data_IF_378961605302
#
_entry.id   IF_378961605302
#
_cell.length_a   1.000
_cell.length_b   1.000
_cell.length_c   1.000
_cell.angle_alpha   90.00
_cell.angle_beta   90.00
_cell.angle_gamma   90.00
#
_symmetry.space_group_name_H-M   'P 1'
#
loop_
_entity.id
_entity.type
_entity.pdbx_description
1 polymer ?
#
# COMPACT_ATOMS: atom_id res chain seq x y z
N UNK A 1 9.82 1.74 -15.54
CA UNK A 1 10.34 0.85 -14.30
C UNK A 1 8.51 -0.16 -14.19
N UNK A 2 8.51 -1.06 -13.67
CA UNK A 2 8.07 -1.92 -13.30
C UNK A 2 7.44 -1.73 -11.57
N UNK A 3 6.32 -1.25 -11.40
CA UNK A 3 5.62 -0.51 -10.06
C UNK A 3 4.13 -1.38 -9.32
N UNK A 4 4.46 -1.76 -8.37
CA UNK A 4 3.71 -3.18 -7.20
C UNK A 4 2.61 -2.04 -6.67
N UNK A 5 1.59 -2.06 -7.24
CA UNK A 5 0.40 -1.47 -5.84
C UNK A 5 -0.10 -2.56 -5.64
N UNK A 6 -0.88 -2.21 -3.98
CA UNK A 6 -1.41 -3.44 -2.64
C UNK A 6 -2.61 -2.54 -2.35
N UNK A 7 -3.79 -3.32 -2.59
CA UNK A 7 -5.15 -2.64 -2.43
C UNK A 7 -5.59 -3.80 -0.95
N UNK A 8 -5.96 -2.70 -0.15
CA UNK A 8 -6.69 -3.62 1.34
C UNK A 8 -7.70 -3.22 1.90
N UNK A 9 -8.51 -2.11 1.21
CA UNK A 9 -9.85 -1.33 1.55
C UNK A 9 -10.54 -0.57 0.36
N UNK A 10 -11.62 -0.37 0.64
CA UNK A 10 -12.33 -0.03 -0.43
C UNK A 10 -11.99 1.47 -1.13
N UNK A 11 -11.24 2.26 -0.14
CA UNK A 11 -10.44 3.64 -0.62
C UNK A 11 -9.69 3.45 -1.86
N UNK A 12 -9.04 2.22 -1.72
CA UNK A 12 -7.76 2.29 -2.32
C UNK A 12 -8.04 2.37 -4.20
N UNK A 13 -8.55 1.65 -4.68
CA UNK A 13 -8.84 1.82 -5.84
C UNK A 13 -9.45 3.15 -6.51
N UNK A 14 -10.40 3.88 -5.98
CA UNK A 14 -10.75 5.36 -6.18
C UNK A 14 -8.88 6.03 -5.71
N UNK A 15 -8.65 6.13 -4.85
CA UNK A 15 -7.43 7.33 -4.22
C UNK A 15 -6.14 6.84 -5.34
N UNK A 16 -5.89 5.75 -5.43
CA UNK A 16 -4.37 4.96 -6.18
C UNK A 16 -4.88 5.16 -8.06
N UNK A 17 -5.93 4.83 -8.07
CA UNK A 17 -6.13 4.90 -9.87
C UNK A 17 -5.77 6.03 -10.44
N UNK A 18 -5.66 7.24 -9.83
CA UNK A 18 -5.29 8.59 -10.95
C UNK A 18 -3.34 8.32 -10.87
N UNK A 19 -3.04 7.60 -10.01
CA UNK A 19 -1.32 7.26 -9.93
C UNK A 19 -1.06 6.75 -10.96
N UNK A 20 -2.05 5.15 -10.42
CA UNK A 20 -1.39 4.22 -11.51
C UNK A 20 -2.01 4.64 -13.27
N UNK A 21 -2.80 5.19 -13.79
CA UNK A 21 -2.76 5.57 -14.88
C UNK A 21 -2.44 7.07 -15.78
N UNK A 22 -1.42 7.58 -14.45
CA UNK A 22 -0.38 8.73 -14.77
C UNK A 22 0.60 8.01 -14.97
N UNK A 23 1.61 6.84 -13.94
CA UNK A 23 2.55 5.82 -14.49
C UNK A 23 2.36 4.65 -15.65
N UNK A 24 0.98 4.49 -15.64
CA UNK A 24 1.24 3.88 -17.16
C UNK A 24 1.03 4.81 -18.44
N UNK A 25 0.51 6.24 -18.66
CA UNK A 25 0.40 7.00 -19.32
C UNK A 25 1.71 7.35 -19.87
N UNK A 26 2.92 7.68 -18.82
CA UNK A 26 4.21 8.00 -18.63
C UNK A 26 5.56 6.56 -19.41
N UNK A 27 4.42 5.27 -19.72
CA UNK A 27 5.34 4.18 -20.27
C UNK A 27 6.05 3.21 -18.97
N UNK A 28 5.36 3.20 -17.78
CA UNK A 28 5.42 2.23 -16.81
C UNK A 28 4.72 0.89 -16.56
N UNK A 29 5.29 -0.28 -16.14
CA UNK A 29 4.61 -1.21 -15.78
C UNK A 29 3.94 -1.37 -14.36
N UNK A 30 2.55 -1.56 -14.68
CA UNK A 30 1.81 -1.10 -13.20
C UNK A 30 1.07 -2.98 -12.74
N UNK A 31 1.20 -3.43 -11.84
CA UNK A 31 0.71 -4.59 -11.61
C UNK A 31 0.05 -3.92 -9.70
N UNK A 32 -0.99 -4.86 -10.00
CA UNK A 32 -1.58 -4.35 -8.83
C UNK A 32 -2.11 -6.18 -7.81
N UNK A 33 -1.85 -5.81 -6.69
CA UNK A 33 -2.60 -6.67 -5.37
C UNK A 33 -3.26 -6.48 -4.90
N UNK A 34 -4.73 -7.03 -4.73
CA UNK A 34 -5.81 -7.22 -3.96
C UNK A 34 -6.49 -7.67 -2.75
N UNK A 35 -6.90 -7.31 -2.15
CA UNK A 35 -7.31 -8.02 -0.83
C UNK A 35 -8.75 -8.60 -0.57
N UNK A 36 -9.20 -9.81 -0.53
CA UNK A 36 -10.85 -9.82 -0.62
C UNK A 36 -10.79 -9.26 0.94
N UNK A 37 -11.44 -7.78 0.68
CA UNK A 37 -11.84 -7.22 1.74
C UNK A 37 -13.08 -6.23 0.93
N UNK A 38 -14.69 -6.39 2.01
CA UNK A 38 -15.73 -5.35 1.79
C UNK A 38 -15.94 -5.18 0.13
N UNK A 39 -15.72 -4.27 -0.36
CA UNK A 39 -15.94 -3.83 -1.98
C UNK A 39 -15.07 -3.88 -2.86
N UNK A 40 -13.75 -4.41 -2.15
CA UNK A 40 -12.58 -3.83 -2.87
C UNK A 40 -12.61 -4.37 -4.52
N UNK A 41 -12.57 -5.58 -4.26
CA UNK A 41 -12.20 -6.49 -5.76
C UNK A 41 -13.44 -5.67 -6.51
N UNK A 42 -14.96 -5.20 -6.31
CA UNK A 42 -15.74 -5.28 -7.02
C UNK A 42 -15.59 -3.41 -7.62
N UNK A 43 -15.22 -2.85 -6.68
CA UNK A 43 -14.56 -1.33 -7.24
C UNK A 43 -13.57 -1.52 -7.88
N UNK A 44 -12.40 -2.03 -7.94
CA UNK A 44 -11.71 -2.25 -8.80
C UNK A 44 -11.95 -2.90 -10.48
N UNK A 45 -12.63 -3.99 -10.12
CA UNK A 45 -13.51 -4.45 -11.35
C UNK A 45 -14.22 -3.56 -12.31
N UNK A 46 -14.92 -2.41 -11.50
CA UNK A 46 -15.50 -1.26 -11.78
C UNK A 46 -15.00 -0.54 -12.69
N UNK A 47 -13.47 -0.06 -12.52
CA UNK A 47 -12.81 1.18 -12.27
C UNK A 47 -11.74 0.42 -13.81
N UNK A 48 -11.73 -1.00 -14.11
CA UNK A 48 -11.31 -1.33 -14.65
C UNK A 48 -9.80 -1.74 -14.45
N UNK A 49 -9.50 -2.26 -13.04
CA UNK A 49 -8.59 -2.19 -12.62
C UNK A 49 -7.76 -3.75 -13.13
N UNK A 50 -6.74 -4.40 -13.78
CA UNK A 50 -6.74 -5.73 -13.74
C UNK A 50 -5.62 -5.74 -12.35
N UNK A 51 -5.87 -6.93 -11.20
CA UNK A 51 -5.49 -7.18 -10.02
C UNK A 51 -6.07 -8.37 -9.94
N UNK A 52 -4.46 -8.70 -8.97
CA UNK A 52 -4.22 -10.80 -8.54
C UNK A 52 -4.57 -10.56 -7.54
N UNK A 53 -5.32 -11.10 -6.78
CA UNK A 53 -6.44 -11.71 -5.72
C UNK A 53 -5.55 -12.44 -4.35
N UNK A 54 -4.87 -11.77 -3.65
CA UNK A 54 -3.91 -12.31 -2.27
C UNK A 54 -4.49 -12.16 -1.02
N UNK A 55 -4.99 -13.73 -0.85
CA UNK A 55 -5.70 -13.66 0.47
C UNK A 55 -6.96 -13.02 0.53
N UNK A 56 -7.54 -13.66 2.06
CA UNK A 56 -9.36 -12.93 2.24
C UNK A 56 -9.11 -13.05 3.85
N UNK A 57 -9.91 -12.05 4.19
CA UNK A 57 -10.00 -11.37 5.67
C UNK A 57 -10.11 -12.40 6.35
N UNK A 58 -9.35 -12.33 7.36
CA UNK A 58 -9.31 -13.41 8.52
C UNK A 58 -10.45 -13.68 9.83
N UNK A 59 -11.12 -12.44 9.83
CA UNK A 59 -12.47 -12.38 10.47
C UNK A 59 -12.73 -12.08 11.99
N UNK A 60 -12.61 -11.94 13.11
CA UNK A 60 -12.89 -10.86 14.58
C UNK A 60 -11.77 -11.77 15.32
N UNK A 61 -11.17 -12.80 15.20
CA UNK A 61 -10.50 -13.54 15.97
C UNK A 61 -8.86 -12.73 16.10
N UNK A 62 -7.99 -12.67 16.73
CA UNK A 62 -6.77 -12.57 16.45
C UNK A 62 -5.57 -12.59 16.64
N UNK A 63 -5.99 -14.34 16.52
CA UNK A 63 -4.97 -14.98 15.72
C UNK A 63 -5.48 -15.69 14.65
N UNK A 64 -6.81 -15.56 14.04
CA UNK A 64 -7.24 -15.63 12.52
C UNK A 64 -6.40 -14.18 11.47
N UNK A 65 -5.90 -13.19 12.84
CA UNK A 65 -5.55 -12.22 11.74
C UNK A 65 -4.35 -12.31 11.56
N UNK A 66 -3.62 -12.69 12.69
CA UNK A 66 -2.09 -13.19 12.68
C UNK A 66 -2.17 -14.10 11.53
N UNK A 67 -2.86 -15.14 11.87
CA UNK A 67 -2.23 -16.35 10.41
C UNK A 67 -2.90 -15.61 8.80
N UNK A 68 -3.71 -15.16 8.82
CA UNK A 68 -3.81 -14.27 7.48
C UNK A 68 -3.02 -13.50 7.30
N UNK A 69 -2.63 -12.48 8.25
CA UNK A 69 -1.50 -11.51 7.65
C UNK A 69 -0.62 -12.73 7.07
N UNK A 70 -0.19 -13.79 7.63
CA UNK A 70 1.30 -14.21 7.28
C UNK A 70 0.84 -14.81 6.49
N UNK A 71 -0.27 -15.47 5.91
CA UNK A 71 -0.52 -15.97 4.96
C UNK A 71 -0.37 -15.19 3.78
N UNK A 72 -1.11 -14.21 3.74
CA UNK A 72 -1.03 -13.41 2.97
C UNK A 72 0.27 -12.70 2.12
N UNK A 73 0.98 -12.73 3.10
CA UNK A 73 2.65 -11.82 3.35
C UNK A 73 3.52 -13.07 2.74
N UNK A 74 3.11 -14.69 2.99
CA UNK A 74 3.61 -15.45 1.72
C UNK A 74 3.31 -15.73 0.41
N UNK A 75 1.78 -15.07 0.22
CA UNK A 75 1.39 -15.03 -0.83
C UNK A 75 2.52 -14.01 -2.10
N UNK A 76 2.46 -12.71 -1.11
CA UNK A 76 2.83 -11.60 -1.61
C UNK A 76 4.82 -11.71 -2.07
N UNK A 77 5.41 -12.41 -0.85
CA UNK A 77 6.43 -12.56 -1.67
C UNK A 77 7.04 -13.70 -2.82
N UNK A 78 5.76 -14.59 -2.97
CA UNK A 78 5.96 -15.40 -4.20
C UNK A 78 5.56 -14.45 -5.44
N UNK A 79 4.64 -13.73 -4.98
CA UNK A 79 3.88 -12.84 -6.13
C UNK A 79 5.46 -12.18 -6.63
N UNK A 80 5.99 -11.05 -5.92
CA UNK A 80 7.21 -10.61 -6.14
C UNK A 80 8.45 -11.06 -6.64
N UNK A 81 8.73 -12.13 -6.36
CA UNK A 81 9.73 -12.88 -6.10
C UNK A 81 10.18 -13.28 -7.71
N UNK A 82 11.16 -12.67 -8.16
CA UNK A 82 11.92 -12.67 -9.40
C UNK A 82 10.66 -11.69 -10.55
N UNK A 83 9.91 -11.42 -10.63
CA UNK A 83 8.72 -10.26 -11.05
C UNK A 83 9.60 -9.33 -11.37
N UNK A 84 10.88 -8.60 -11.02
CA UNK A 84 11.53 -7.65 -11.43
C UNK A 84 11.00 -6.14 -11.34
N UNK A 85 10.17 -5.94 -10.10
CA UNK A 85 9.46 -5.11 -9.38
C UNK A 85 10.80 -3.56 -8.71
N UNK A 86 10.47 -2.51 -9.59
CA UNK A 86 11.42 -1.47 -9.20
C UNK A 86 10.58 -0.91 -7.91
N UNK A 87 9.81 -0.82 -7.46
CA UNK A 87 8.87 0.08 -6.70
C UNK A 87 7.75 -0.74 -5.83
N UNK A 88 7.19 -0.70 -5.15
CA UNK A 88 6.20 -1.06 -4.27
C UNK A 88 5.57 -0.07 -3.76
N UNK A 89 4.14 0.02 -3.67
CA UNK A 89 3.45 1.32 -3.12
C UNK A 89 2.49 0.84 -2.41
N UNK A 90 2.31 1.07 -1.24
CA UNK A 90 0.85 0.48 -0.10
C UNK A 90 0.08 2.29 -0.18
N UNK A 91 -1.13 2.17 0.37
CA UNK A 91 -1.78 2.83 1.11
C UNK A 91 -2.08 2.10 2.61
N UNK A 92 -1.28 2.49 3.72
CA UNK A 92 -1.24 1.80 4.73
C UNK A 92 -1.10 0.50 4.70
N UNK A 93 -0.71 -0.75 4.02
CA UNK A 93 -1.07 -2.18 3.63
C UNK A 93 0.23 -2.78 4.14
N UNK A 94 0.48 -3.30 5.68
CA UNK A 94 1.64 -4.15 6.48
C UNK A 94 2.12 -5.22 5.35
N UNK A 95 1.06 -6.18 4.92
CA UNK A 95 1.98 -6.93 4.19
C UNK A 95 2.80 -6.78 3.22
N UNK A 96 2.33 -5.65 2.31
CA UNK A 96 2.98 -5.23 1.07
C UNK A 96 4.76 -4.56 1.74
N UNK A 97 4.53 -3.84 2.81
CA UNK A 97 5.81 -3.57 3.56
C UNK A 97 6.47 -4.77 4.26
N UNK A 98 6.28 -5.39 4.30
CA UNK A 98 6.68 -6.64 4.80
C UNK A 98 7.45 -7.60 3.45
N UNK A 99 6.65 -8.28 2.79
CA UNK A 99 7.02 -8.23 1.48
C UNK A 99 8.00 -8.17 0.42
N UNK A 100 7.90 -6.69 0.30
CA UNK A 100 8.71 -5.72 -0.44
C UNK A 100 10.25 -5.70 0.70
N UNK A 101 10.35 -5.73 1.86
CA UNK A 101 11.49 -5.50 2.27
C UNK A 101 12.09 -6.54 2.49
N UNK A 102 11.78 -7.96 2.55
CA UNK A 102 11.72 -9.64 2.31
C UNK A 102 12.09 -9.75 1.03
N UNK A 103 11.59 -8.79 0.18
CA UNK A 103 12.40 -9.11 -1.47
C UNK A 103 13.67 -7.93 -1.90
N UNK A 104 13.71 -6.80 -0.93
CA UNK A 104 14.47 -6.10 -1.28
C UNK A 104 14.03 -4.85 -2.56
N UNK A 105 12.58 -4.62 -2.87
CA UNK A 105 12.37 -3.82 -3.07
C UNK A 105 11.54 -2.86 -2.30
N UNK A 106 12.26 -1.47 -2.88
CA UNK A 106 12.13 -0.07 -2.77
C UNK A 106 10.47 0.16 -2.31
N UNK A 107 10.18 0.82 -1.21
CA UNK A 107 8.83 0.68 -0.76
C UNK A 107 8.28 1.66 -0.75
N UNK A 108 7.38 2.52 -0.88
CA UNK A 108 6.56 4.00 -0.43
C UNK A 108 5.11 3.55 0.33
N UNK A 109 4.86 3.97 0.85
CA UNK A 109 3.81 4.15 2.50
C UNK A 109 2.97 5.27 2.24
N UNK A 110 1.54 5.36 1.83
CA UNK A 110 0.80 6.43 1.69
C UNK A 110 -0.35 6.19 2.88
N UNK A 111 -0.67 7.35 3.56
CA UNK A 111 -1.63 6.87 4.39
C UNK A 111 -2.20 8.71 4.57
N UNK A 112 -3.82 8.81 4.99
CA UNK A 112 -4.13 10.08 5.04
C UNK A 112 -4.56 10.10 6.92
N UNK A 113 -4.56 9.16 7.40
CA UNK A 113 -5.45 9.22 9.17
C UNK A 113 -3.85 8.37 9.47
N UNK A 114 -3.65 9.10 10.83
CA UNK A 114 -1.80 9.21 11.46
C UNK A 114 -2.46 8.37 12.89
N UNK A 115 -3.32 8.01 12.74
CA UNK A 115 -3.83 7.61 14.15
C UNK A 115 -4.08 5.85 14.32
N UNK A 116 -3.85 5.22 13.04
CA UNK A 116 -3.25 4.08 12.83
C UNK A 116 -2.10 3.77 13.46
N UNK A 117 -2.18 3.56 14.49
CA UNK A 117 -0.59 3.60 15.59
C UNK A 117 0.26 1.99 14.55
N UNK A 118 -0.31 0.96 15.56
CA UNK A 118 0.27 -0.21 14.83
C UNK A 118 0.62 -0.60 13.29
N UNK A 119 0.14 -0.03 12.90
CA UNK A 119 -0.04 -0.22 11.22
C UNK A 119 1.15 0.40 10.82
N UNK A 120 1.26 1.98 11.38
CA UNK A 120 2.72 3.00 11.01
C UNK A 120 3.61 2.28 11.33
N UNK A 121 3.49 1.39 12.95
CA UNK A 121 5.06 1.11 13.27
C UNK A 121 5.63 0.19 12.04
N UNK A 122 4.76 -0.62 11.74
CA UNK A 122 5.52 -1.73 10.65
C UNK A 122 5.91 -0.51 9.53
N UNK A 123 4.72 -0.09 8.49
CA UNK A 123 4.36 0.35 7.49
C UNK A 123 5.38 1.70 6.85
N UNK A 124 5.33 2.84 8.30
CA UNK A 124 6.69 3.67 8.08
C UNK A 124 8.07 3.06 7.89
N UNK A 125 8.08 2.54 8.83
CA UNK A 125 9.70 2.11 9.67
C UNK A 125 10.52 1.28 8.07
N UNK A 126 9.65 0.18 7.05
CA UNK A 126 10.03 -0.45 6.33
C UNK A 126 9.97 0.69 4.75
N UNK A 127 9.18 1.43 5.58
CA UNK A 127 8.95 2.01 3.64
C UNK A 127 10.34 2.93 3.47
N UNK A 128 10.92 3.15 2.26
CA UNK A 128 11.60 3.87 1.77
C UNK A 128 10.87 5.45 1.73
N UNK A 129 9.74 5.81 1.46
CA UNK A 129 9.57 7.03 1.59
C UNK A 129 8.18 6.88 2.22
N UNK A 130 7.66 7.77 3.07
CA UNK A 130 6.30 8.45 3.55
C UNK A 130 5.78 9.38 2.97
N UNK A 131 4.52 9.17 2.23
CA UNK A 131 3.56 10.28 1.46
C UNK A 131 2.53 10.42 2.36
N UNK A 132 2.16 11.54 2.40
CA UNK A 132 0.90 11.81 3.37
C UNK A 132 0.23 13.27 2.92
N UNK A 133 -0.82 13.79 3.49
CA UNK A 133 -1.57 15.21 2.92
C UNK A 133 -0.79 16.23 4.14
N UNK A 134 -0.56 17.58 3.75
CA UNK A 134 0.14 18.26 4.09
C UNK A 134 -0.52 18.48 5.47
N UNK A 135 -1.67 18.31 6.10
CA UNK A 135 -2.59 18.63 6.95
C UNK A 135 -1.79 17.46 8.15
N UNK A 136 -1.39 16.62 7.61
CA UNK A 136 -0.85 15.70 8.55
C UNK A 136 1.00 16.28 9.43
N UNK A 137 0.80 17.00 10.71
CA UNK A 137 2.22 17.30 10.69
C UNK A 137 3.00 16.44 11.07
N UNK A 138 4.26 16.78 10.53
CA UNK A 138 5.71 16.13 10.20
C UNK A 138 6.13 15.27 11.70
N UNK A 139 5.38 15.90 13.06
CA UNK A 139 5.91 15.50 14.62
C UNK A 139 5.15 14.47 15.11
N UNK A 140 3.86 14.67 14.02
CA UNK A 140 3.02 12.92 14.19
C UNK A 140 3.48 11.93 13.82
N UNK A 141 4.71 12.15 12.70
CA UNK A 141 5.28 10.85 12.30
C UNK A 141 6.10 10.54 12.57
N UNK A 142 7.19 11.44 13.81
CA UNK A 142 8.42 11.29 14.12
C UNK A 142 8.35 9.78 14.54
N UNK A 143 7.44 9.48 15.89
CA UNK A 143 6.99 8.07 16.36
C UNK A 143 7.05 6.97 15.69
N UNK A 144 6.84 7.05 14.41
CA UNK A 144 7.22 5.85 13.58
C UNK A 144 8.44 5.57 12.34
N UNK A 145 8.93 6.43 12.68
CA UNK A 145 10.52 6.46 12.41
C UNK A 145 10.36 7.12 11.18
N UNK A 146 9.83 8.04 10.64
CA UNK A 146 9.90 8.94 9.91
C UNK A 146 10.49 10.55 9.78
N UNK A 147 11.68 10.53 9.04
CA UNK A 147 12.30 11.96 9.42
C UNK A 147 12.21 12.67 8.02
N UNK A 148 12.34 13.80 8.45
CA UNK A 148 12.40 14.86 7.14
C UNK A 148 12.85 14.19 5.56
N UNK A 149 13.74 13.55 5.06
CA UNK A 149 14.76 12.37 4.34
C UNK A 149 13.27 11.59 3.85
N UNK A 150 12.68 10.83 4.55
CA UNK A 150 11.90 10.08 4.15
C UNK A 150 10.25 10.72 4.06
N UNK A 151 9.87 11.50 4.28
CA UNK A 151 8.75 12.13 4.61
C UNK A 151 8.66 12.79 3.18
N UNK A 152 7.04 13.00 2.67
CA UNK A 152 6.84 13.63 1.38
C UNK A 152 5.40 14.17 1.89
N UNK A 153 5.25 15.24 1.49
CA UNK A 153 3.52 15.68 1.85
C UNK A 153 3.08 16.35 0.63
N UNK A 154 2.25 16.23 0.00
CA UNK A 154 1.09 17.22 -1.04
C UNK A 154 0.05 17.43 -0.69
N UNK A 155 -0.35 19.19 -0.55
CA UNK A 155 -1.65 19.77 -1.13
C UNK A 155 -2.69 18.80 -1.22
N UNK A 156 -3.74 19.42 0.14
CA UNK A 156 -4.99 18.89 -0.41
C UNK A 156 -5.02 17.63 0.52
N UNK A 157 -6.61 17.17 0.36
CA UNK A 157 -6.79 15.30 0.56
C UNK A 157 -6.63 14.71 -0.13
N UNK A 158 -6.69 12.81 -0.44
CA UNK A 158 -6.65 12.20 -1.03
C UNK A 158 -8.23 12.27 -2.27
N UNK A 159 -9.10 12.81 -1.74
CA UNK A 159 -10.58 12.69 -2.37
C UNK A 159 -9.99 14.04 -3.84
N UNK A 160 -9.18 14.62 -3.59
CA UNK A 160 -9.00 15.48 -4.32
C UNK A 160 -8.51 15.44 -5.80
N UNK A 161 -8.00 13.58 -6.06
CA UNK A 161 -7.04 13.51 -6.94
C UNK A 161 -7.61 13.10 -7.75
N UNK A 162 -8.95 13.79 -8.37
CA UNK A 162 -9.92 13.18 -9.20
C UNK A 162 -9.85 13.95 -10.65
#
# INVERSE_FOLDING_TARGET
MKVWFDMTAPAHPLVLRPIIGRLRALGHEVEVTARDYAQTLELLDRLGLAHTTLGRHGGASRTRKVTALVGRTRQMVRFGRGAGFDLAVAHGSNDLALAAAGLRIPSVNTFDYEFAVQQHHIGCRLARRVVVPSAIPPERLERFGVDAAKLARYPGLKEEYY
#
